data_IF_979108872455
#
_entry.id   IF_979108872455
#
_cell.length_a   1.000
_cell.length_b   1.000
_cell.length_c   1.000
_cell.angle_alpha   90.00
_cell.angle_beta   90.00
_cell.angle_gamma   90.00
#
_symmetry.space_group_name_H-M   'P 1'
#
loop_
_entity.id
_entity.type
_entity.pdbx_description
1 polymer ?
#
# COMPACT_ATOMS: atom_id res chain seq x y z
N UNK A 1 -15.11 -13.61 1.28
CA UNK A 1 -14.13 -13.18 2.41
C UNK A 1 -13.69 -14.48 2.88
N UNK A 2 -12.37 -15.29 2.91
CA UNK A 2 -11.79 -16.23 3.89
C UNK A 2 -10.44 -15.80 5.16
N UNK A 3 -10.66 -15.17 6.40
CA UNK A 3 -9.78 -15.36 7.07
C UNK A 3 -9.22 -16.64 7.34
N UNK A 4 -8.54 -16.31 8.11
CA UNK A 4 -7.55 -17.49 8.56
C UNK A 4 -6.20 -17.11 9.59
N UNK A 5 -6.70 -17.49 10.77
CA UNK A 5 -5.77 -17.04 11.70
C UNK A 5 -4.53 -18.13 11.94
N UNK A 6 -3.16 -17.78 11.80
CA UNK A 6 -1.93 -18.38 11.55
C UNK A 6 -1.40 -18.95 13.00
N UNK A 7 -0.88 -20.27 13.37
CA UNK A 7 -0.05 -20.07 14.73
C UNK A 7 0.68 -19.48 15.00
N UNK A 8 0.66 -18.31 16.64
CA UNK A 8 1.86 -18.34 16.84
C UNK A 8 1.90 -17.34 18.10
N UNK A 9 2.77 -17.34 18.64
CA UNK A 9 3.06 -16.96 20.04
C UNK A 9 2.16 -15.41 20.32
N UNK A 10 1.31 -15.45 21.45
CA UNK A 10 0.42 -14.15 21.46
C UNK A 10 -0.43 -13.32 20.33
N UNK A 11 -0.70 -14.03 19.63
CA UNK A 11 -1.67 -13.44 18.65
C UNK A 11 -2.99 -12.98 18.73
N UNK A 12 -3.54 -13.47 20.16
CA UNK A 12 -5.01 -13.01 20.46
C UNK A 12 -4.57 -11.53 20.97
N UNK A 13 -3.54 -10.91 21.43
CA UNK A 13 -3.43 -9.46 21.82
C UNK A 13 -3.46 -8.67 20.19
N UNK A 14 -3.14 -9.24 19.29
CA UNK A 14 -2.83 -8.47 17.94
C UNK A 14 -4.56 -8.61 17.60
N UNK A 15 -5.29 -9.70 17.66
CA UNK A 15 -6.58 -9.74 16.95
C UNK A 15 -7.76 -9.05 17.49
N UNK A 16 -7.51 -8.83 18.95
CA UNK A 16 -8.40 -8.39 19.85
C UNK A 16 -7.93 -6.73 19.94
N UNK A 17 -7.05 -6.10 19.39
CA UNK A 17 -6.27 -4.73 19.39
C UNK A 17 -7.28 -4.21 18.44
N UNK A 18 -8.40 -3.21 18.64
CA UNK A 18 -9.25 -2.34 18.17
C UNK A 18 -8.99 -1.20 16.96
N UNK A 19 -7.47 -0.82 17.24
CA UNK A 19 -6.52 -0.19 16.58
C UNK A 19 -6.29 -0.88 15.33
N UNK A 20 -5.74 -1.92 15.44
CA UNK A 20 -5.08 -3.32 14.27
C UNK A 20 -6.62 -3.23 13.64
N UNK A 21 -7.77 -3.79 14.45
CA UNK A 21 -8.73 -4.41 13.69
C UNK A 21 -9.22 -3.10 12.62
N UNK A 22 -9.39 -2.08 13.17
CA UNK A 22 -9.84 -0.82 12.37
C UNK A 22 -9.34 -0.69 11.17
N UNK A 23 -7.45 -1.06 11.30
CA UNK A 23 -6.77 -0.56 10.26
C UNK A 23 -7.10 -1.54 9.27
N UNK A 24 -7.22 -2.88 9.15
CA UNK A 24 -7.33 -4.03 8.87
C UNK A 24 -8.75 -3.94 7.58
N UNK A 25 -9.59 -3.55 8.84
CA UNK A 25 -11.06 -3.44 8.25
C UNK A 25 -11.33 -2.63 7.15
N UNK A 26 -10.62 -1.66 7.88
CA UNK A 26 -10.47 -0.61 6.49
C UNK A 26 -10.41 -0.60 4.67
N UNK A 27 -9.21 -2.24 4.73
CA UNK A 27 -8.67 -2.80 3.38
C UNK A 27 -9.77 -3.83 2.76
N UNK A 28 -10.32 -4.73 3.68
CA UNK A 28 -10.95 -5.77 3.37
C UNK A 28 -12.40 -5.13 3.05
N UNK A 29 -13.21 -4.46 3.93
CA UNK A 29 -14.18 -3.49 3.36
C UNK A 29 -14.09 -2.95 2.28
N UNK A 30 -13.09 -2.19 2.09
CA UNK A 30 -12.98 -1.44 0.32
C UNK A 30 -12.91 -2.45 -0.49
N UNK A 31 -12.32 -4.04 0.15
CA UNK A 31 -11.65 -5.27 -1.11
C UNK A 31 -13.01 -5.29 -1.34
N UNK A 32 -14.04 -5.62 -0.41
CA UNK A 32 -15.49 -6.88 -0.37
C UNK A 32 -16.43 -5.53 -1.14
N UNK A 33 -16.41 -4.04 -0.87
CA UNK A 33 -17.29 -3.55 -1.35
C UNK A 33 -17.50 -3.62 -2.59
N UNK A 34 -16.25 -3.55 -3.08
CA UNK A 34 -15.65 -3.19 -4.49
C UNK A 34 -15.57 -4.56 -5.78
N UNK A 35 -16.24 -5.68 -4.82
CA UNK A 35 -15.75 -7.11 -5.20
C UNK A 35 -14.31 -8.06 -6.00
N UNK A 36 -13.57 -7.60 -4.89
CA UNK A 36 -12.14 -7.89 -4.80
C UNK A 36 -12.00 -9.18 -4.27
N UNK A 37 -12.09 -10.44 -4.50
CA UNK A 37 -11.77 -11.33 -3.83
C UNK A 37 -10.40 -11.63 -3.13
N UNK A 38 -10.45 -12.12 -1.93
CA UNK A 38 -9.26 -11.74 -0.97
C UNK A 38 -9.20 -13.04 -0.01
N UNK A 39 -7.99 -13.58 0.25
CA UNK A 39 -7.85 -14.44 1.65
C UNK A 39 -7.09 -13.41 2.48
N UNK A 40 -7.42 -13.29 3.88
CA UNK A 40 -6.77 -13.09 5.30
C UNK A 40 -6.80 -13.82 5.96
N UNK A 41 -5.07 -13.45 6.29
CA UNK A 41 -4.09 -14.63 7.02
C UNK A 41 -3.62 -13.04 8.23
N UNK A 42 -4.21 -13.61 9.40
CA UNK A 42 -3.68 -13.60 10.71
C UNK A 42 -2.48 -14.15 11.18
N UNK A 43 -1.41 -12.95 11.57
CA UNK A 43 -0.09 -13.48 12.31
C UNK A 43 0.21 -12.15 13.37
N UNK A 44 1.48 -12.62 14.18
CA UNK A 44 2.32 -12.02 14.73
C UNK A 44 2.76 -11.46 13.98
N UNK A 45 3.49 -9.53 14.41
CA UNK A 45 4.37 -8.56 13.95
C UNK A 45 5.34 -9.02 13.34
N UNK A 46 5.19 -9.22 11.78
CA UNK A 46 6.26 -9.69 10.80
C UNK A 46 7.47 -8.57 10.70
N UNK A 47 8.64 -8.28 11.87
CA UNK A 47 9.14 -7.07 11.52
C UNK A 47 10.33 -7.07 10.70
N UNK A 48 10.88 -7.86 10.47
CA UNK A 48 11.78 -8.86 9.13
C UNK A 48 11.40 -9.68 8.61
N UNK A 49 12.25 -9.90 7.23
CA UNK A 49 11.73 -10.77 6.13
C UNK A 49 11.59 -11.89 6.43
N UNK A 50 13.00 -11.98 7.01
CA UNK A 50 13.25 -13.54 7.64
C UNK A 50 12.36 -14.05 8.19
N UNK A 51 11.71 -13.56 9.13
CA UNK A 51 10.56 -14.02 10.08
C UNK A 51 9.22 -13.87 9.32
N UNK A 52 9.06 -13.13 8.55
CA UNK A 52 8.10 -12.86 7.43
C UNK A 52 8.26 -13.79 6.50
N UNK A 53 9.16 -14.62 6.01
CA UNK A 53 9.20 -15.89 4.99
C UNK A 53 8.85 -17.29 5.74
N UNK A 54 8.75 -17.78 7.39
CA UNK A 54 8.63 -18.73 7.72
C UNK A 54 7.00 -18.66 8.14
N UNK A 55 6.48 -17.44 7.67
CA UNK A 55 4.55 -17.36 8.26
C UNK A 55 4.45 -17.85 6.70
N UNK A 56 5.28 -17.42 5.51
CA UNK A 56 4.80 -17.49 4.32
C UNK A 56 5.02 -18.35 3.34
N UNK A 57 6.21 -19.21 3.85
CA UNK A 57 6.39 -20.80 3.29
C UNK A 57 5.05 -21.48 2.69
N UNK A 58 3.98 -21.47 3.59
CA UNK A 58 3.07 -22.55 2.90
C UNK A 58 1.97 -21.62 2.39
N UNK A 59 2.50 -20.23 1.80
CA UNK A 59 1.20 -19.37 1.48
C UNK A 59 1.83 -19.20 -0.37
N UNK A 60 0.82 -19.88 -1.34
CA UNK A 60 1.45 -19.69 -2.82
C UNK A 60 0.59 -18.46 -3.38
N UNK A 61 1.78 -17.55 -3.10
CA UNK A 61 1.98 -16.19 -3.47
C UNK A 61 2.50 -15.50 -3.52
N UNK A 62 3.58 -14.65 -4.43
CA UNK A 62 4.46 -13.69 -4.33
C UNK A 62 4.43 -12.49 -3.36
N UNK A 63 4.95 -12.55 -2.76
CA UNK A 63 5.29 -11.38 -1.11
C UNK A 63 6.03 -10.34 -1.90
N UNK A 64 5.89 -9.10 -1.65
CA UNK A 64 6.35 -7.89 -1.99
C UNK A 64 7.28 -7.53 -0.51
N UNK A 65 7.80 -6.24 -0.94
CA UNK A 65 8.82 -5.46 -0.14
C UNK A 65 8.10 -4.23 -0.55
N UNK A 66 7.80 -3.00 0.26
CA UNK A 66 6.99 -1.96 -0.07
C UNK A 66 8.17 -0.65 0.71
N UNK A 67 8.01 0.12 -0.22
CA UNK A 67 9.24 1.81 0.04
C UNK A 67 8.04 2.56 0.46
N UNK A 68 8.34 3.15 1.24
CA UNK A 68 7.32 4.77 0.68
C UNK A 68 8.88 5.65 0.91
N UNK A 69 8.75 6.60 -0.40
CA UNK A 69 9.73 7.57 -0.79
C UNK A 69 9.38 8.99 -0.97
N UNK A 70 10.34 9.82 -0.77
CA UNK A 70 9.81 11.23 -1.29
C UNK A 70 11.10 11.70 -2.31
N UNK A 71 10.86 12.76 -3.26
CA UNK A 71 12.30 13.43 -3.96
C UNK A 71 12.75 14.60 -2.96
N UNK A 72 13.68 14.89 -2.83
CA UNK A 72 14.81 16.11 -2.17
C UNK A 72 14.27 17.07 -1.97
N UNK A 73 12.61 17.52 -2.55
CA UNK A 73 12.32 18.57 -2.38
C UNK A 73 11.11 18.41 -1.37
N UNK A 74 10.86 16.96 -1.05
CA UNK A 74 9.66 16.83 -0.24
C UNK A 74 8.03 17.16 -0.47
N UNK A 75 8.54 17.13 -1.89
CA UNK A 75 7.13 17.79 -2.33
C UNK A 75 6.77 16.54 -3.34
N UNK A 76 7.16 15.53 -3.92
CA UNK A 76 6.51 14.19 -4.38
C UNK A 76 6.96 13.11 -3.66
N UNK A 77 5.76 12.16 -3.88
CA UNK A 77 5.66 11.05 -2.92
C UNK A 77 5.91 9.98 -3.51
N UNK A 78 6.41 8.85 -3.48
CA UNK A 78 6.68 7.87 -4.20
C UNK A 78 6.32 6.98 -3.45
N UNK A 79 5.50 5.58 -3.51
CA UNK A 79 5.10 3.93 -2.94
C UNK A 79 6.21 2.89 -4.35
N UNK A 80 6.81 2.27 -4.19
CA UNK A 80 7.67 1.06 -4.96
C UNK A 80 7.16 -0.16 -3.90
N UNK A 81 6.75 -1.57 -4.79
CA UNK A 81 6.63 -2.48 -4.83
C UNK A 81 7.44 -3.42 -5.60
N UNK A 82 7.71 -4.11 -4.38
CA UNK A 82 8.54 -5.27 -5.25
C UNK A 82 8.65 -6.38 -4.82
N UNK A 83 9.07 -7.82 -5.59
CA UNK A 83 8.85 -9.18 -5.17
C UNK A 83 10.79 -9.21 -3.59
N UNK A 84 10.07 -10.26 -2.32
CA UNK A 84 10.53 -9.86 -1.34
C UNK A 84 12.18 -10.25 -1.07
N UNK A 85 12.62 -11.62 -2.30
CA UNK A 85 13.95 -11.77 -2.31
C UNK A 85 14.81 -10.73 -3.03
N UNK A 86 13.94 -9.73 -4.13
CA UNK A 86 15.06 -8.83 -4.55
C UNK A 86 15.66 -7.77 -3.87
N UNK A 87 16.94 -7.31 -4.10
CA UNK A 87 17.59 -6.56 -3.41
C UNK A 87 17.37 -5.30 -4.18
N UNK A 88 17.20 -3.85 -3.48
CA UNK A 88 17.17 -2.79 -4.06
C UNK A 88 18.44 -1.49 -3.82
N UNK A 89 19.12 -1.37 -4.83
CA UNK A 89 20.19 -0.14 -4.64
C UNK A 89 18.84 1.05 -4.60
N UNK A 90 19.09 1.97 -3.80
CA UNK A 90 18.42 3.26 -3.95
C UNK A 90 19.60 3.94 -5.19
N UNK A 91 20.29 3.81 -5.50
CA UNK A 91 20.50 4.61 -6.96
C UNK A 91 20.78 4.25 -8.07
N UNK A 92 20.50 2.68 -8.19
CA UNK A 92 19.85 2.29 -9.25
C UNK A 92 18.20 2.61 -9.44
N UNK A 93 17.64 2.75 -8.51
CA UNK A 93 16.05 3.61 -8.19
C UNK A 93 16.03 4.42 -8.68
N UNK A 94 16.92 5.72 -7.98
CA UNK A 94 17.19 7.11 -8.27
C UNK A 94 16.87 7.07 -10.02
N UNK A 95 17.62 6.64 -10.63
CA UNK A 95 17.95 6.31 -12.21
C UNK A 95 16.62 5.55 -13.09
N UNK A 96 16.69 4.78 -12.68
CA UNK A 96 15.47 4.39 -13.50
C UNK A 96 13.82 5.20 -13.19
N UNK A 97 13.80 5.46 -11.91
CA UNK A 97 12.69 6.32 -11.81
C UNK A 97 12.78 8.12 -12.31
N UNK A 98 13.80 8.17 -12.41
CA UNK A 98 14.10 9.65 -12.94
C UNK A 98 13.21 10.95 -12.42
N UNK A 99 13.26 10.45 -11.26
CA UNK A 99 12.70 11.14 -9.88
C UNK A 99 13.56 12.58 -9.62
N UNK A 100 14.98 12.50 -9.39
CA UNK A 100 16.13 13.12 -8.83
C UNK A 100 16.04 11.64 -7.47
N UNK A 101 16.91 12.55 -7.13
CA UNK A 101 17.49 12.03 -5.27
C UNK A 101 16.38 11.52 -4.16
N UNK A 102 16.30 9.99 -4.23
CA UNK A 102 14.96 10.08 -2.97
C UNK A 102 15.42 9.86 -2.04
N UNK A 103 14.81 9.79 -0.95
CA UNK A 103 14.64 9.75 0.64
C UNK A 103 13.87 8.89 1.62
N UNK A 104 13.70 8.03 1.95
CA UNK A 104 13.03 7.25 3.24
C UNK A 104 11.74 8.32 3.17
N UNK A 105 10.67 8.28 3.51
CA UNK A 105 9.35 9.46 3.82
C UNK A 105 9.36 9.09 5.20
N UNK A 106 9.28 10.04 5.56
CA UNK A 106 9.05 10.28 7.94
C UNK A 106 7.52 9.30 7.99
N UNK A 107 7.73 8.84 9.26
CA UNK A 107 5.78 8.23 9.69
C UNK A 107 5.15 9.41 9.82
N UNK A 108 5.35 10.74 9.62
CA UNK A 108 4.52 12.09 9.53
C UNK A 108 3.73 11.69 8.29
N UNK A 109 4.76 11.56 6.86
CA UNK A 109 4.48 11.05 5.60
C UNK A 109 3.61 10.47 5.29
N UNK A 110 3.87 8.76 5.90
CA UNK A 110 3.82 7.65 5.88
C UNK A 110 2.03 7.63 6.12
N UNK A 111 1.85 8.44 7.23
CA UNK A 111 0.28 8.61 8.09
C UNK A 111 -0.36 9.34 7.19
N UNK A 112 0.29 10.61 6.53
CA UNK A 112 -0.71 11.57 5.84
C UNK A 112 -1.04 10.75 4.29
N UNK A 113 0.03 10.14 3.79
CA UNK A 113 -0.14 9.37 2.62
C UNK A 113 -0.97 8.37 2.18
N UNK A 114 -0.64 7.65 3.37
CA UNK A 114 -0.99 6.09 2.95
C UNK A 114 -1.44 5.69 4.16
N UNK A 115 -1.58 6.43 5.27
CA UNK A 115 -2.87 5.96 6.57
C UNK A 115 -1.74 4.54 7.56
N UNK A 116 -0.25 4.73 7.13
CA UNK A 116 0.16 3.79 7.74
C UNK A 116 1.19 4.21 8.46
N UNK A 117 1.61 3.05 9.78
CA UNK A 117 3.33 3.72 10.16
C UNK A 117 4.18 2.69 9.99
N UNK A 118 5.54 2.92 10.28
CA UNK A 118 6.35 2.23 9.84
C UNK A 118 6.67 0.57 10.08
N UNK A 119 6.84 0.00 9.12
CA UNK A 119 6.40 -1.46 9.17
C UNK A 119 5.34 -2.56 8.62
N UNK A 120 4.44 -1.18 8.00
CA UNK A 120 3.00 -1.47 7.47
C UNK A 120 2.92 -0.47 6.02
N UNK A 121 3.69 -0.23 5.31
CA UNK A 121 3.46 0.08 4.37
C UNK A 121 3.33 -0.68 2.73
N UNK A 122 2.57 -0.40 2.39
CA UNK A 122 1.61 -1.01 1.64
C UNK A 122 0.78 -0.35 0.84
N UNK A 123 0.81 -1.10 -0.79
CA UNK A 123 -0.30 -0.42 -1.85
C UNK A 123 -1.92 -0.10 -1.24
N UNK A 124 -2.19 -1.05 -0.71
CA UNK A 124 -3.54 -0.96 0.01
C UNK A 124 -3.42 0.12 1.12
N UNK A 125 -2.70 1.51 1.40
CA UNK A 125 -2.61 2.59 1.73
C UNK A 125 -2.94 3.53 0.96
N UNK A 126 -2.80 3.12 -0.37
CA UNK A 126 -3.43 4.14 -1.57
C UNK A 126 -5.06 4.63 -1.11
N UNK A 127 -5.54 3.78 -0.10
CA UNK A 127 -6.86 3.95 0.21
C UNK A 127 -7.37 5.65 0.38
N UNK A 128 -6.28 6.12 1.04
CA UNK A 128 -6.30 7.24 1.61
C UNK A 128 -6.09 8.48 0.56
N UNK A 129 -5.56 7.95 -0.69
CA UNK A 129 -4.74 8.78 -1.75
C UNK A 129 -6.07 8.91 -2.40
N UNK A 130 -7.64 8.59 -2.71
CA UNK A 130 -8.83 8.38 -3.45
C UNK A 130 -9.64 9.12 -3.37
N UNK A 131 -9.73 10.06 -1.78
CA UNK A 131 -10.48 11.47 -2.09
C UNK A 131 -9.74 12.41 -2.62
N UNK A 132 -8.58 12.28 -3.30
CA UNK A 132 -7.64 13.88 -3.50
C UNK A 132 -8.05 14.17 -4.96
N UNK A 133 -8.74 13.41 -5.65
CA UNK A 133 -8.83 13.99 -6.98
C UNK A 133 -9.59 15.66 -6.99
N UNK A 134 -9.21 16.55 -7.33
CA UNK A 134 -10.02 17.82 -7.49
C UNK A 134 -10.87 18.08 -7.95
N UNK A 135 -12.28 18.21 -7.87
CA UNK A 135 -13.32 17.77 -8.46
C UNK A 135 -13.06 19.14 -9.80
N UNK A 136 -13.72 18.35 -10.96
CA UNK A 136 -13.50 19.39 -11.97
C UNK A 136 -14.61 20.93 -11.18
N UNK A 137 -13.97 21.83 -12.10
CA UNK A 137 -14.67 22.99 -11.46
C UNK A 137 -16.38 23.21 -11.85
N UNK A 138 -17.05 22.43 -12.51
CA UNK A 138 -18.05 22.46 -12.77
C UNK A 138 -19.13 21.29 -12.02
N UNK A 139 -18.49 20.36 -11.15
CA UNK A 139 -19.27 19.24 -10.15
C UNK A 139 -20.01 19.69 -9.21
N UNK A 140 -21.69 20.08 -9.28
CA UNK A 140 -22.44 20.12 -8.38
C UNK A 140 -22.80 18.78 -7.76
N UNK A 141 -21.51 17.83 -7.38
CA UNK A 141 -21.52 16.91 -7.06
C UNK A 141 -21.46 17.10 -5.30
N UNK A 142 -23.10 17.11 -4.47
CA UNK A 142 -22.45 16.94 -2.93
C UNK A 142 -21.54 16.79 -2.41
N UNK A 143 -20.48 17.23 -1.51
CA UNK A 143 -19.04 16.86 -0.80
C UNK A 143 -19.18 15.32 -0.23
N UNK A 144 -18.72 14.84 -0.35
CA UNK A 144 -18.42 13.35 -0.20
C UNK A 144 -18.22 13.33 1.82
N UNK A 145 -19.15 12.64 2.54
CA UNK A 145 -18.96 12.82 4.17
C UNK A 145 -17.51 11.91 4.59
N UNK A 146 -16.90 12.86 4.09
CA UNK A 146 -15.33 12.18 4.93
C UNK A 146 -14.80 13.37 5.42
N UNK A 147 -14.63 13.40 6.80
CA UNK A 147 -14.11 14.58 7.70
C UNK A 147 -12.73 15.07 7.35
N UNK A 148 -12.64 15.78 7.28
CA UNK A 148 -11.72 16.64 7.89
C UNK A 148 -10.35 16.53 8.43
N UNK A 149 -9.53 15.72 7.82
CA UNK A 149 -8.16 15.71 7.44
C UNK A 149 -7.36 16.33 6.28
N UNK A 150 -8.02 16.98 5.76
CA UNK A 150 -7.55 17.19 4.36
C UNK A 150 -7.06 18.74 3.85
N UNK A 151 -7.42 19.44 5.10
CA UNK A 151 -7.25 21.00 4.50
C UNK A 151 -5.94 21.57 4.52
N UNK A 152 -5.20 20.85 4.38
CA UNK A 152 -3.60 21.61 4.76
C UNK A 152 -2.49 20.54 3.75
N UNK A 153 -3.48 20.33 2.62
CA UNK A 153 -2.49 19.51 1.14
C UNK A 153 -1.89 20.48 0.53
N UNK A 154 -1.35 21.08 0.53
CA UNK A 154 -0.45 21.61 -0.22
C UNK A 154 -0.74 21.25 -1.79
N UNK A 155 -1.39 22.35 -3.14
CA UNK A 155 -1.36 22.03 -4.36
C UNK A 155 -0.19 21.37 -4.76
N UNK A 156 0.63 21.98 -4.42
CA UNK A 156 2.21 21.67 -4.94
C UNK A 156 2.82 20.21 -4.46
N UNK A 157 1.98 19.42 -3.90
CA UNK A 157 2.60 18.23 -3.51
C UNK A 157 1.58 17.41 -4.22
N UNK A 158 0.43 17.60 -5.18
CA UNK A 158 -0.41 16.65 -6.00
C UNK A 158 0.35 16.44 -7.56
N UNK A 159 0.40 15.27 -7.81
CA UNK A 159 0.71 14.85 -9.31
C UNK A 159 -0.57 15.79 -10.24
N UNK A 160 0.04 15.91 -11.63
CA UNK A 160 -1.24 16.17 -12.35
C UNK A 160 -2.65 16.28 -12.11
N UNK A 161 -2.91 14.82 -11.50
CA UNK A 161 -4.26 13.81 -11.51
C UNK A 161 -4.77 13.79 -10.08
N UNK A 162 -4.28 15.13 -9.14
CA UNK A 162 -4.38 15.25 -8.55
C UNK A 162 -4.36 13.90 -7.07
N UNK A 163 -3.73 13.52 -7.53
CA UNK A 163 -3.12 12.59 -6.16
C UNK A 163 -1.70 12.70 -5.35
N UNK A 164 -1.43 12.37 -4.50
CA UNK A 164 -0.52 12.68 -3.78
C UNK A 164 0.81 11.64 -3.82
N UNK A 165 0.39 10.64 -4.23
CA UNK A 165 1.62 9.13 -4.55
C UNK A 165 1.45 8.77 -5.99
N UNK A 166 2.53 8.64 -6.31
CA UNK A 166 2.84 7.99 -7.64
C UNK A 166 3.22 6.36 -7.08
N UNK A 167 2.97 5.22 -7.97
CA UNK A 167 3.42 4.17 -7.73
C UNK A 167 4.28 3.71 -9.05
N UNK A 168 5.18 2.88 -8.17
CA UNK A 168 6.35 2.05 -9.64
C UNK A 168 5.93 0.56 -8.69
N UNK A 169 5.69 -0.15 -9.27
CA UNK A 169 5.45 -1.39 -9.39
C UNK A 169 6.11 -2.32 -10.04
N UNK A 170 7.01 -3.37 -9.69
CA UNK A 170 8.15 -4.26 -10.02
C UNK A 170 7.32 -5.11 -11.25
N UNK A 171 8.29 -5.39 -12.53
CA UNK A 171 7.45 -5.73 -13.74
C UNK A 171 7.28 -6.99 -13.91
N UNK A 172 7.71 -7.68 -12.64
CA UNK A 172 7.61 -9.11 -12.67
C UNK A 172 6.11 -9.74 -11.94
N UNK A 173 5.85 -8.30 -11.12
CA UNK A 173 4.56 -8.68 -10.65
C UNK A 173 3.31 -9.31 -11.97
N UNK A 174 3.74 -8.85 -12.89
CA UNK A 174 2.89 -8.88 -13.89
C UNK A 174 2.32 -10.24 -14.14
N UNK A 175 3.45 -11.15 -13.70
CA UNK A 175 3.46 -12.94 -14.18
C UNK A 175 3.11 -13.58 -12.58
N UNK A 176 2.98 -12.89 -11.71
CA UNK A 176 2.33 -12.83 -10.58
C UNK A 176 0.80 -13.54 -10.02
N UNK A 177 -0.23 -14.61 -10.72
CA UNK A 177 -1.15 -15.16 -9.96
C UNK A 177 -1.93 -14.49 -9.33
N UNK A 178 -0.66 -14.46 -8.05
CA UNK A 178 -1.20 -14.33 -6.54
C UNK A 178 -0.25 -13.10 -5.83
N UNK A 179 -0.91 -12.59 -5.38
CA UNK A 179 0.18 -11.47 -4.97
C UNK A 179 -0.49 -10.88 -3.23
N UNK A 180 0.98 -11.07 -2.35
CA UNK A 180 0.29 -10.89 -1.34
C UNK A 180 0.94 -9.83 -0.50
N UNK A 181 0.22 -8.88 0.23
CA UNK A 181 0.20 -7.51 0.72
C UNK A 181 0.11 -7.74 2.29
N UNK A 182 0.91 -6.46 3.11
CA UNK A 182 -0.36 -6.21 4.18
C UNK A 182 -1.81 -5.23 4.24
N UNK A 183 -2.64 -5.59 4.99
CA UNK A 183 -3.92 -4.48 5.25
C UNK A 183 -3.77 -3.57 6.03
N UNK A 184 -2.61 -2.40 5.73
CA UNK A 184 -2.43 -1.01 6.47
C UNK A 184 -1.68 -1.75 7.63
N UNK A 185 -1.41 -2.58 8.17
CA UNK A 185 -0.78 -3.67 9.63
C UNK A 185 -0.54 -4.77 9.52
N UNK A 186 0.70 -5.09 9.80
CA UNK A 186 2.15 -5.99 9.74
C UNK A 186 1.51 -7.14 10.72
N UNK A 187 0.49 -7.48 11.16
CA UNK A 187 0.09 -8.32 11.83
C UNK A 187 -0.97 -9.12 10.84
N UNK A 188 -1.21 -8.89 9.68
CA UNK A 188 -1.53 -9.38 8.85
C UNK A 188 -1.32 -9.54 7.45
N UNK A 189 -1.31 -10.40 6.33
CA UNK A 189 -1.50 -10.15 5.34
C UNK A 189 -2.47 -11.00 4.31
N UNK A 190 -3.27 -9.95 3.26
CA UNK A 190 -3.69 -10.10 2.40
C UNK A 190 -3.58 -10.66 1.34
N UNK A 191 -4.58 -11.37 0.53
CA UNK A 191 -3.73 -12.31 -0.56
C UNK A 191 -4.92 -12.13 -2.07
N UNK A 192 -4.49 -11.52 -3.13
CA UNK A 192 -5.30 -10.92 -3.86
C UNK A 192 -5.23 -11.88 -5.27
N UNK A 193 -6.15 -11.93 -6.24
CA UNK A 193 -4.84 -12.01 -7.29
C UNK A 193 -4.58 -11.31 -8.32
N UNK A 194 -4.17 -11.14 -9.58
CA UNK A 194 -3.34 -10.35 -10.09
C UNK A 194 -4.46 -9.49 -10.16
N UNK A 195 -5.63 -9.93 -11.17
CA UNK A 195 -6.87 -9.13 -11.87
C UNK A 195 -7.27 -8.31 -10.79
N UNK A 196 -7.63 -9.26 -9.54
CA UNK A 196 -8.18 -8.27 -8.11
C UNK A 196 -7.28 -6.76 -8.07
N UNK A 197 -6.29 -6.99 -7.79
CA UNK A 197 -4.69 -6.01 -7.73
C UNK A 197 -5.00 -5.04 -8.85
N UNK A 198 -5.17 -5.33 -9.99
CA UNK A 198 -5.27 -4.43 -11.37
C UNK A 198 -6.63 -3.76 -11.24
N UNK A 199 -7.73 -4.40 -10.69
CA UNK A 199 -8.91 -3.79 -10.44
C UNK A 199 -8.86 -2.52 -9.19
N UNK A 200 -7.86 -2.90 -7.88
CA UNK A 200 -7.41 -2.05 -6.49
C UNK A 200 -6.89 -1.00 -7.31
N UNK A 201 -5.77 -1.17 -8.33
CA UNK A 201 -5.13 -0.08 -9.04
C UNK A 201 -6.46 1.08 -9.69
N UNK A 202 -7.14 0.55 -10.51
CA UNK A 202 -8.17 1.27 -11.26
C UNK A 202 -8.98 1.62 -10.65
N UNK A 203 -9.28 1.06 -9.69
CA UNK A 203 -10.22 2.04 -8.67
C UNK A 203 -9.39 3.07 -7.83
N UNK A 204 -8.06 3.25 -7.70
CA UNK A 204 -7.47 4.14 -6.95
C UNK A 204 -7.62 5.57 -7.58
N UNK A 205 -7.57 5.23 -9.21
CA UNK A 205 -7.34 5.72 -10.13
C UNK A 205 -5.70 7.03 -10.29
N UNK A 206 -4.34 6.69 -9.56
CA UNK A 206 -3.38 7.66 -9.66
C UNK A 206 -3.02 6.98 -10.74
N UNK A 207 -1.78 7.62 -10.66
CA UNK A 207 -0.51 7.19 -11.59
C UNK A 207 0.34 5.89 -11.35
N UNK A 208 0.81 5.09 -12.08
CA UNK A 208 1.60 3.82 -11.83
C UNK A 208 2.07 3.56 -12.78
N UNK A 209 3.17 2.68 -12.81
CA UNK A 209 4.53 2.70 -13.92
C UNK A 209 4.95 0.94 -13.36
N UNK A 210 4.95 0.66 -13.98
CA UNK A 210 5.88 -0.65 -14.14
C UNK A 210 7.08 -0.67 -14.60
N UNK A 211 7.95 -1.29 -13.56
CA UNK A 211 9.68 -1.06 -13.54
C UNK A 211 10.45 -2.50 -13.67
N UNK A 212 11.17 -2.84 -14.03
CA UNK A 212 12.22 -3.64 -13.60
C UNK A 212 13.24 -3.49 -12.20
N UNK A 213 13.08 -4.36 -11.79
CA UNK A 213 13.76 -4.14 -10.48
C UNK A 213 14.67 -5.64 -10.63
N UNK A 214 16.30 -5.35 -10.05
CA UNK A 214 17.12 -6.37 -10.67
C UNK A 214 17.83 -6.62 -8.87
#
# INVERSE_FOLDING_TARGET
MKEIIMDGEGIEQYIDDPEITMRIARVTDFLEANGIDFELYRHPPLPTIEKALEYWKNLSATHCKNLFMRNHKGNRHYLISFECHKNLDIHTLEHKLRQGKLSFASEERMLRCLGVHPGSVTPFGLIEDMGLAVPAPDSTAEKPMFTDVRQDVSVRELFANGHRVKFFVDEDLKMSERISFHPCDNTASVIVSREGFLKFLSLWGGEYEWIGIS
#
